data_IF_027739917271
#
_entry.id   IF_027739917271
#
_cell.length_a   1.000
_cell.length_b   1.000
_cell.length_c   1.000
_cell.angle_alpha   90.00
_cell.angle_beta   90.00
_cell.angle_gamma   90.00
#
_symmetry.space_group_name_H-M   'P 1'
#
loop_
_entity.id
_entity.type
_entity.pdbx_description
1 polymer ?
#
# COMPACT_ATOMS: atom_id res chain seq x y z
N UNK A 1 -16.86 -15.31 5.81
CA UNK A 1 -15.70 -13.93 5.25
C UNK A 1 -16.05 -14.15 4.29
N UNK A 2 -16.65 -12.86 2.94
CA UNK A 2 -17.05 -12.27 1.44
C UNK A 2 -15.78 -12.52 0.81
N UNK A 3 -15.61 -13.87 0.51
CA UNK A 3 -14.36 -13.96 -0.78
C UNK A 3 -15.36 -12.85 -2.06
N UNK A 4 -14.65 -11.90 -2.54
CA UNK A 4 -14.73 -11.19 -3.68
C UNK A 4 -13.76 -11.49 -4.76
N UNK A 5 -14.12 -11.82 -5.60
CA UNK A 5 -13.58 -12.35 -6.92
C UNK A 5 -12.56 -11.04 -7.47
N UNK A 6 -11.29 -11.48 -7.32
CA UNK A 6 -9.93 -10.83 -7.75
C UNK A 6 -9.66 -9.70 -6.53
N UNK A 7 -10.58 -10.16 -5.28
CA UNK A 7 -10.01 -9.51 -4.09
C UNK A 7 -9.31 -10.30 -2.81
N UNK A 8 -7.68 -10.71 -2.88
CA UNK A 8 -7.63 -11.24 -1.46
C UNK A 8 -7.22 -10.91 -0.29
N UNK A 9 -7.82 -11.16 0.78
CA UNK A 9 -7.08 -10.68 1.98
C UNK A 9 -5.76 -11.03 2.36
N UNK A 10 -4.78 -10.63 2.61
CA UNK A 10 -3.05 -10.81 2.87
C UNK A 10 -2.99 -10.96 5.01
N UNK A 11 -2.18 -11.61 5.04
CA UNK A 11 -1.76 -11.59 6.22
C UNK A 11 -0.75 -10.13 6.53
N UNK A 12 -0.82 -9.78 7.62
CA UNK A 12 0.36 -8.76 7.96
C UNK A 12 1.53 -9.83 8.98
N UNK A 13 2.33 -9.81 7.47
CA UNK A 13 3.55 -10.51 7.81
C UNK A 13 5.06 -9.78 7.25
N UNK A 14 5.03 -8.12 7.09
CA UNK A 14 5.67 -7.24 7.70
C UNK A 14 6.32 -7.05 8.35
N UNK A 15 7.70 -7.11 8.53
CA UNK A 15 8.36 -6.87 9.64
C UNK A 15 9.07 -4.91 9.62
N UNK A 16 8.99 -4.22 8.64
CA UNK A 16 9.22 -2.78 7.98
C UNK A 16 8.11 -1.97 7.41
N UNK A 17 7.50 -1.63 8.04
CA UNK A 17 6.05 -0.54 7.80
C UNK A 17 6.17 0.00 6.32
N UNK A 18 7.46 0.25 5.72
CA UNK A 18 7.56 0.92 4.72
C UNK A 18 7.89 -0.15 3.55
N UNK A 19 8.33 -1.63 3.96
CA UNK A 19 9.09 -2.55 3.11
C UNK A 19 10.14 -1.95 2.39
N UNK A 20 10.67 -2.87 1.49
CA UNK A 20 12.13 -2.45 1.11
C UNK A 20 11.93 -2.05 0.08
N UNK A 21 11.02 -1.36 -0.60
CA UNK A 21 10.98 -0.66 -1.91
C UNK A 21 10.40 1.20 -1.55
N UNK A 22 10.10 1.21 -0.51
CA UNK A 22 9.26 2.66 0.21
C UNK A 22 10.44 3.97 0.71
N UNK A 23 9.87 5.06 1.03
CA UNK A 23 10.87 5.81 1.57
C UNK A 23 10.41 6.52 3.18
N UNK A 24 11.14 5.72 3.64
CA UNK A 24 10.71 6.52 5.36
C UNK A 24 10.18 8.04 5.52
N UNK A 25 11.04 9.03 4.67
CA UNK A 25 10.89 10.17 4.40
C UNK A 25 9.62 10.65 4.33
N UNK A 26 8.80 9.99 2.91
CA UNK A 26 7.82 10.75 3.11
C UNK A 26 6.46 10.24 4.33
N UNK A 27 6.89 9.56 5.43
CA UNK A 27 5.84 9.57 6.22
C UNK A 27 5.88 10.59 7.19
N UNK A 28 4.90 11.55 7.25
CA UNK A 28 4.52 12.79 8.07
C UNK A 28 3.61 12.96 8.95
N UNK A 29 2.81 11.47 9.00
CA UNK A 29 1.92 11.75 10.45
C UNK A 29 1.87 10.22 9.92
N UNK A 30 0.45 9.82 11.65
CA UNK A 30 0.27 8.78 11.38
C UNK A 30 -0.37 7.78 10.73
N UNK A 31 -1.73 8.33 9.49
CA UNK A 31 -2.10 7.75 8.29
C UNK A 31 -1.24 7.90 7.89
N UNK A 32 -0.19 8.42 7.14
CA UNK A 32 1.01 7.57 6.26
C UNK A 32 1.36 6.24 6.88
N UNK A 33 1.46 6.18 8.08
CA UNK A 33 2.24 5.22 8.59
C UNK A 33 1.17 3.18 8.10
N UNK A 34 -0.27 3.78 7.94
CA UNK A 34 -0.92 3.02 7.77
C UNK A 34 -0.91 2.58 6.00
N UNK A 35 -0.72 3.99 5.43
CA UNK A 35 -0.99 3.86 3.94
C UNK A 35 0.52 3.41 3.51
N UNK A 36 1.57 3.55 4.20
CA UNK A 36 2.75 3.10 3.96
C UNK A 36 2.88 1.77 4.03
N UNK A 37 2.22 0.96 4.95
CA UNK A 37 2.34 -0.39 5.13
C UNK A 37 1.50 -1.23 4.41
N UNK A 38 0.21 -0.62 3.71
CA UNK A 38 -0.55 -1.74 2.69
C UNK A 38 0.06 -1.39 1.53
N UNK A 39 0.88 -0.37 0.73
CA UNK A 39 1.71 0.05 -0.11
C UNK A 39 2.70 -1.33 0.19
N UNK A 40 3.44 -1.25 0.88
CA UNK A 40 4.11 -2.52 1.01
C UNK A 40 3.81 -4.08 1.12
N UNK A 41 2.47 -4.06 1.72
CA UNK A 41 1.47 -5.25 1.36
C UNK A 41 1.69 -5.49 -0.11
N UNK A 42 0.83 -4.69 -0.71
CA UNK A 42 0.97 -4.73 -2.32
C UNK A 42 1.63 -4.91 -2.90
N UNK A 43 2.82 -4.74 -2.59
CA UNK A 43 4.28 -4.94 -3.38
C UNK A 43 4.93 -6.29 -2.64
N UNK A 44 4.78 -6.60 -1.76
CA UNK A 44 5.15 -7.78 -1.44
C UNK A 44 4.52 -9.06 -2.01
N UNK A 45 2.73 -8.97 -2.11
CA UNK A 45 2.11 -10.05 -2.39
C UNK A 45 2.11 -9.81 -3.80
N UNK A 46 2.77 -9.11 -4.73
CA UNK A 46 2.52 -8.74 -6.19
C UNK A 46 1.14 -7.64 -6.77
N UNK A 47 0.45 -7.63 -5.25
CA UNK A 47 -0.83 -7.05 -6.11
C UNK A 47 -1.43 -5.47 -6.06
N UNK A 48 -2.16 -4.75 -6.19
CA UNK A 48 -2.46 -3.99 -5.75
C UNK A 48 -3.62 -3.60 -4.88
N UNK A 49 -2.81 -2.12 -4.29
CA UNK A 49 -4.00 -1.58 -3.05
C UNK A 49 -4.79 -0.94 -3.77
N UNK A 50 -6.39 -1.09 -3.77
CA UNK A 50 -7.46 -0.36 -4.42
C UNK A 50 -8.02 0.72 -3.60
N UNK A 51 -7.98 2.08 -3.47
CA UNK A 51 -8.89 2.84 -2.41
C UNK A 51 -9.14 3.86 -3.34
N UNK A 52 -10.12 4.92 -1.97
CA UNK A 52 -10.70 5.93 -2.88
C UNK A 52 -10.05 7.38 -2.54
N UNK A 53 -9.12 7.19 -1.53
CA UNK A 53 -7.97 7.97 -1.33
C UNK A 53 -6.87 8.53 -2.03
N UNK A 54 -7.16 9.42 -2.93
CA UNK A 54 -5.93 9.42 -3.69
C UNK A 54 -4.73 9.94 -2.99
N UNK A 55 -4.74 10.52 -2.04
CA UNK A 55 -3.34 10.92 -1.05
C UNK A 55 -1.85 10.26 -0.97
N UNK A 56 -2.71 8.51 -1.14
CA UNK A 56 -1.77 7.61 -1.06
C UNK A 56 -0.80 7.66 -2.17
N UNK A 57 -1.03 8.10 -3.34
CA UNK A 57 0.30 8.63 -3.89
C UNK A 57 0.99 9.23 -3.85
N UNK A 58 1.35 10.42 -2.44
CA UNK A 58 2.55 10.95 -2.48
C UNK A 58 3.37 9.77 -1.66
N UNK A 59 3.38 8.36 -1.14
CA UNK A 59 4.23 7.66 -0.08
C UNK A 59 4.35 6.32 -1.09
N UNK A 60 4.32 6.81 -3.26
CA UNK A 60 4.74 6.15 -3.56
C UNK A 60 6.62 5.99 -3.84
N UNK A 61 6.99 7.18 -3.82
CA UNK A 61 8.29 7.69 -3.69
C UNK A 61 8.66 7.10 -5.78
N UNK A 62 9.80 6.26 -5.18
CA UNK A 62 10.00 5.50 -6.35
C UNK A 62 9.55 4.30 -6.77
N UNK A 63 8.46 4.40 -6.12
CA UNK A 63 7.66 2.71 -5.98
C UNK A 63 6.85 2.01 -7.85
N UNK A 64 6.55 1.40 -8.27
CA UNK A 64 5.99 1.22 -9.47
C UNK A 64 4.33 1.76 -9.17
N UNK A 65 4.11 2.85 -9.49
CA UNK A 65 2.79 3.45 -9.69
C UNK A 65 1.59 2.96 -9.78
N UNK A 66 1.83 1.35 -10.65
CA UNK A 66 0.93 0.63 -10.45
C UNK A 66 0.56 0.17 -9.58
N UNK A 67 0.64 -0.11 -8.38
CA UNK A 67 1.07 -0.40 -7.12
C UNK A 67 -0.23 0.10 -6.60
N UNK A 68 -1.13 1.04 -7.16
CA UNK A 68 -2.35 1.66 -6.39
C UNK A 68 -3.37 2.11 -7.52
N UNK A 69 -4.48 1.80 -7.08
CA UNK A 69 -5.87 1.67 -8.11
C UNK A 69 -6.72 3.05 -7.22
N UNK A 70 -6.38 3.93 -7.65
CA UNK A 70 -7.65 4.98 -7.06
C UNK A 70 -8.95 4.98 -7.87
N UNK A 71 -10.01 5.05 -7.05
CA UNK A 71 -11.83 4.59 -7.20
C UNK A 71 -11.82 6.16 -6.90
N UNK A 72 -12.72 6.40 -8.16
CA UNK A 72 -13.37 7.99 -8.36
C UNK A 72 -14.81 7.84 -8.02
#
# INVERSE_FOLDING_TARGET
MTYIEGHEFWIDDLRIVTGEGGDPNLIKSHRDVTDAHLLALAERYGGRLVTFDSRISRLLGDRDPSLVDIQS
#
